data_IF_988749214978
#
_entry.id   IF_988749214978
#
_cell.length_a   1.000
_cell.length_b   1.000
_cell.length_c   1.000
_cell.angle_alpha   90.00
_cell.angle_beta   90.00
_cell.angle_gamma   90.00
#
_symmetry.space_group_name_H-M   'P 1'
#
loop_
_entity.id
_entity.type
_entity.pdbx_description
1 polymer ?
#
# COMPACT_ATOMS: atom_id res chain seq x y z
N UNK A 1 30.47 -26.97 -16.89
CA UNK A 1 29.16 -26.96 -16.28
C UNK A 1 28.83 -25.11 -15.39
N UNK A 2 29.80 -24.90 -14.92
CA UNK A 2 29.41 -23.70 -13.80
C UNK A 2 28.84 -22.43 -14.60
N UNK A 3 29.45 -22.50 -16.13
CA UNK A 3 28.46 -21.30 -16.87
C UNK A 3 27.57 -21.15 -17.24
N UNK A 4 26.76 -22.36 -17.35
CA UNK A 4 25.65 -22.62 -17.89
C UNK A 4 24.68 -22.22 -17.09
N UNK A 5 24.72 -22.18 -15.96
CA UNK A 5 23.41 -21.74 -15.07
C UNK A 5 23.70 -20.09 -14.36
N UNK A 6 25.38 -19.24 -14.94
CA UNK A 6 24.69 -18.25 -14.57
C UNK A 6 23.68 -17.38 -14.98
N UNK A 7 23.17 -17.34 -16.09
CA UNK A 7 22.20 -16.23 -16.01
C UNK A 7 21.23 -16.25 -15.13
N UNK A 8 20.67 -17.84 -14.67
CA UNK A 8 19.81 -18.03 -13.30
C UNK A 8 20.28 -18.00 -12.18
N UNK A 9 21.65 -17.52 -12.01
CA UNK A 9 21.76 -16.42 -10.74
C UNK A 9 21.79 -15.36 -10.63
N UNK A 10 21.88 -14.89 -11.68
CA UNK A 10 21.75 -13.23 -11.62
C UNK A 10 20.50 -12.65 -12.02
N UNK A 11 19.37 -14.00 -12.45
CA UNK A 11 17.69 -13.65 -12.46
C UNK A 11 17.53 -13.83 -10.96
N UNK A 12 18.32 -15.01 -10.16
CA UNK A 12 17.87 -15.25 -8.88
C UNK A 12 18.36 -14.24 -7.92
N UNK A 13 19.64 -13.57 -7.84
CA UNK A 13 19.98 -11.90 -7.26
C UNK A 13 19.00 -10.83 -7.73
N UNK A 14 19.03 -10.69 -8.80
CA UNK A 14 17.62 -9.38 -9.15
C UNK A 14 16.26 -9.97 -8.26
N UNK A 15 15.89 -11.03 -8.43
CA UNK A 15 14.75 -11.39 -7.96
C UNK A 15 14.44 -11.32 -6.02
N UNK A 16 15.74 -11.76 -5.77
CA UNK A 16 16.11 -11.27 -4.15
C UNK A 16 16.28 -10.21 -4.28
N UNK A 17 16.84 -9.02 -4.73
CA UNK A 17 16.64 -7.63 -4.07
C UNK A 17 15.59 -7.22 -4.54
N UNK A 18 14.25 -7.52 -5.06
CA UNK A 18 13.04 -6.83 -4.66
C UNK A 18 12.34 -7.10 -3.73
N UNK A 19 12.08 -5.89 -2.78
CA UNK A 19 11.93 -5.67 -2.07
C UNK A 19 9.80 -4.56 -1.73
N UNK A 20 9.75 -4.85 -0.98
CA UNK A 20 7.83 -4.15 -1.15
C UNK A 20 8.24 -2.16 -1.76
N UNK A 21 9.41 -1.93 -0.96
CA UNK A 21 9.93 -0.38 -1.73
C UNK A 21 10.50 -0.20 -3.48
N UNK A 22 11.12 -1.40 -3.26
CA UNK A 22 11.50 -1.20 -4.75
C UNK A 22 10.67 -2.37 -6.05
N UNK A 23 9.81 -2.62 -5.85
CA UNK A 23 8.54 -3.77 -6.34
C UNK A 23 8.80 -2.93 -8.24
N UNK A 24 9.06 -1.99 -8.40
CA UNK A 24 9.61 -1.11 -9.91
C UNK A 24 10.86 -1.70 -10.57
N UNK A 25 11.28 -2.22 -9.11
CA UNK A 25 12.48 -3.74 -10.33
C UNK A 25 12.11 -4.17 -11.08
N UNK A 26 12.98 -4.62 -12.64
CA UNK A 26 12.63 -5.93 -13.21
C UNK A 26 13.94 -6.54 -13.35
N UNK A 27 13.63 -7.90 -13.78
CA UNK A 27 14.68 -8.53 -13.87
C UNK A 27 14.93 -8.31 -15.82
N UNK A 28 16.22 -8.40 -15.84
CA UNK A 28 16.60 -7.88 -17.22
C UNK A 28 16.70 -9.01 -18.24
N UNK A 29 16.61 -8.93 -19.44
CA UNK A 29 16.46 -9.72 -20.12
C UNK A 29 17.87 -9.81 -21.32
N UNK A 30 18.89 -8.72 -21.25
CA UNK A 30 20.37 -8.70 -21.74
C UNK A 30 21.04 -10.04 -21.06
N UNK A 31 21.21 -10.72 -22.84
CA UNK A 31 22.17 -11.88 -22.56
C UNK A 31 21.72 -13.05 -22.37
N UNK A 32 20.67 -13.45 -22.01
CA UNK A 32 19.53 -14.81 -21.67
C UNK A 32 19.49 -15.60 -22.96
N UNK A 33 19.78 -17.02 -22.63
CA UNK A 33 19.14 -17.95 -23.60
C UNK A 33 17.46 -17.53 -23.71
N UNK A 34 17.20 -17.96 -24.78
CA UNK A 34 16.11 -17.93 -25.52
C UNK A 34 14.70 -19.01 -24.55
N UNK A 35 14.78 -19.50 -24.23
CA UNK A 35 14.20 -20.61 -23.34
C UNK A 35 14.30 -19.95 -22.05
N UNK A 36 14.91 -18.81 -21.60
CA UNK A 36 14.28 -18.55 -20.41
C UNK A 36 13.73 -17.09 -20.12
N UNK A 37 13.87 -16.36 -21.70
CA UNK A 37 12.72 -15.71 -22.25
C UNK A 37 11.03 -15.71 -21.18
N UNK A 38 10.69 -17.02 -21.46
CA UNK A 38 8.65 -16.78 -20.79
C UNK A 38 8.85 -16.61 -19.70
N UNK A 39 10.08 -17.32 -18.73
CA UNK A 39 10.10 -17.52 -17.24
C UNK A 39 10.52 -15.79 -17.00
N UNK A 40 11.11 -15.05 -17.63
CA UNK A 40 11.60 -13.72 -17.08
C UNK A 40 10.28 -12.55 -17.27
N UNK A 41 9.36 -12.99 -17.95
CA UNK A 41 8.28 -12.14 -18.73
C UNK A 41 7.06 -12.50 -17.61
N UNK A 42 6.99 -13.48 -17.10
CA UNK A 42 6.04 -14.66 -16.31
C UNK A 42 6.57 -13.30 -15.10
N UNK A 43 7.70 -14.22 -14.35
CA UNK A 43 8.09 -13.29 -13.52
C UNK A 43 8.01 -11.15 -13.53
N UNK A 44 8.13 -10.74 -14.15
CA UNK A 44 8.35 -9.11 -14.63
C UNK A 44 6.68 -8.84 -14.73
N UNK A 45 5.70 -9.94 -15.12
CA UNK A 45 4.69 -9.56 -15.16
C UNK A 45 3.79 -10.14 -13.56
N UNK A 46 4.23 -10.56 -12.52
CA UNK A 46 3.98 -10.87 -11.18
C UNK A 46 4.63 -9.68 -10.66
N UNK A 47 6.08 -9.04 -10.87
CA UNK A 47 6.47 -8.03 -10.35
C UNK A 47 5.49 -6.69 -10.46
N UNK A 48 5.24 -6.36 -11.87
CA UNK A 48 4.10 -5.22 -12.06
C UNK A 48 2.74 -5.70 -11.61
N UNK A 49 2.07 -7.27 -11.52
CA UNK A 49 0.89 -7.24 -10.44
C UNK A 49 1.01 -6.70 -8.99
N UNK A 50 2.21 -6.91 -8.37
CA UNK A 50 2.53 -6.83 -7.34
C UNK A 50 2.13 -5.15 -6.99
N UNK A 51 3.19 -4.65 -7.73
CA UNK A 51 3.48 -3.00 -7.88
C UNK A 51 2.12 -2.42 -7.96
N UNK A 52 1.16 -2.71 -8.72
CA UNK A 52 -0.41 -2.10 -8.78
C UNK A 52 -1.16 -2.52 -7.68
N UNK A 53 -1.10 -3.44 -7.10
CA UNK A 53 -1.45 -4.24 -5.80
C UNK A 53 -1.33 -2.88 -5.01
N UNK A 54 0.31 -2.77 -4.46
CA UNK A 54 0.67 -1.92 -3.47
C UNK A 54 0.50 -0.87 -3.45
N UNK A 55 0.12 -0.22 -4.92
CA UNK A 55 -0.01 1.52 -5.18
C UNK A 55 -1.18 1.46 -4.93
N UNK A 56 -2.55 0.84 -4.90
CA UNK A 56 -3.75 0.97 -4.66
C UNK A 56 -3.96 0.87 -3.59
N UNK A 57 -3.47 -0.17 -2.63
CA UNK A 57 -3.67 -0.19 -1.05
C UNK A 57 -3.00 1.23 -0.57
N UNK A 58 -2.04 1.64 -0.81
CA UNK A 58 -1.31 2.79 -0.41
C UNK A 58 -2.05 4.53 -0.87
N UNK A 59 -2.76 4.27 -2.16
CA UNK A 59 -3.68 5.34 -2.42
C UNK A 59 -5.11 4.93 -1.22
N UNK A 60 -5.67 3.85 -1.07
CA UNK A 60 -6.89 3.49 -0.20
C UNK A 60 -6.48 4.26 1.43
N UNK A 61 -5.24 3.83 1.53
CA UNK A 61 -4.78 4.17 2.53
C UNK A 61 -4.57 5.99 3.03
N UNK A 62 -4.13 6.02 1.85
CA UNK A 62 -3.82 7.82 2.12
C UNK A 62 -5.71 8.43 2.12
N UNK A 63 -6.62 7.82 1.33
CA UNK A 63 -7.87 8.33 1.04
C UNK A 63 -8.51 7.84 2.32
N UNK A 64 -8.43 6.95 3.01
CA UNK A 64 -9.08 6.60 4.32
C UNK A 64 -9.09 7.36 5.50
N UNK A 65 -7.13 7.82 5.51
CA UNK A 65 -6.71 8.55 6.12
C UNK A 65 -7.17 9.91 6.30
N UNK A 66 -7.52 10.29 5.18
CA UNK A 66 -7.66 11.79 4.55
C UNK A 66 -9.41 11.74 5.20
N UNK A 67 -10.63 10.82 4.47
CA UNK A 67 -12.03 10.47 4.94
C UNK A 67 -12.09 10.43 6.78
N UNK A 68 -11.30 9.81 7.17
CA UNK A 68 -10.94 9.86 8.80
C UNK A 68 -10.83 11.12 9.67
N UNK A 69 -10.21 11.78 8.83
CA UNK A 69 -9.58 13.20 9.63
C UNK A 69 -10.75 14.38 9.97
N UNK A 70 -11.79 14.66 8.95
CA UNK A 70 -13.10 14.98 9.14
C UNK A 70 -13.78 14.80 10.39
N UNK A 71 -14.30 13.57 10.33
CA UNK A 71 -15.07 13.20 11.21
C UNK A 71 -14.41 12.96 12.53
N UNK A 72 -12.78 12.76 13.12
CA UNK A 72 -12.32 12.64 14.24
C UNK A 72 -12.13 14.51 14.55
N UNK A 73 -12.52 15.08 13.81
CA UNK A 73 -12.03 16.64 14.17
C UNK A 73 -13.24 17.06 14.61
N UNK A 74 -14.14 16.39 14.20
CA UNK A 74 -15.82 17.03 14.33
C UNK A 74 -15.93 16.60 15.50
N UNK A 75 -16.02 15.38 15.60
CA UNK A 75 -16.29 14.57 17.32
C UNK A 75 -15.60 15.10 18.20
N UNK A 76 -13.82 16.00 17.73
CA UNK A 76 -13.49 16.45 18.98
C UNK A 76 -13.84 17.59 19.36
N UNK A 77 -14.32 18.52 18.23
CA UNK A 77 -15.08 19.84 18.42
C UNK A 77 -16.02 19.98 19.21
N UNK A 78 -16.85 18.45 18.82
CA UNK A 78 -18.30 18.79 19.32
C UNK A 78 -17.70 18.21 21.40
N UNK A 79 -16.85 17.08 21.49
CA UNK A 79 -16.20 17.31 22.67
C UNK A 79 -15.93 18.60 23.61
N UNK A 80 -14.99 19.25 22.89
CA UNK A 80 -14.25 20.68 23.13
C UNK A 80 -15.83 21.60 23.28
N UNK A 81 -17.00 21.96 22.81
CA UNK A 81 -18.18 22.54 22.94
C UNK A 81 -19.06 21.86 23.96
N UNK A 82 -19.27 20.43 24.00
CA UNK A 82 -19.91 19.82 25.41
C UNK A 82 -19.04 20.35 26.39
N UNK A 83 -17.85 20.83 26.69
CA UNK A 83 -17.29 20.57 27.72
C UNK A 83 -16.85 22.25 28.94
N UNK A 84 -17.45 23.11 27.54
CA UNK A 84 -17.31 24.42 27.71
C UNK A 84 -17.91 25.06 28.53
N UNK A 85 -19.25 24.35 28.74
CA UNK A 85 -20.31 24.67 30.00
C UNK A 85 -21.37 23.56 30.26
N UNK A 86 -21.59 23.71 31.54
CA UNK A 86 -22.85 22.56 32.04
C UNK A 86 -23.89 22.63 30.72
N UNK A 87 -24.95 21.65 30.56
CA UNK A 87 -26.06 21.52 30.05
C UNK A 87 -26.52 20.80 30.14
N UNK A 88 -28.18 20.88 29.70
CA UNK A 88 -29.30 19.82 29.58
C UNK A 88 -28.87 18.20 29.35
N UNK A 89 -29.58 17.56 29.80
CA UNK A 89 -29.05 15.62 29.52
C UNK A 89 -29.61 16.03 28.38
N UNK A 90 -30.74 16.52 27.52
CA UNK A 90 -31.21 15.96 26.58
C UNK A 90 -29.95 17.00 25.20
N UNK A 91 -29.38 18.30 25.73
CA UNK A 91 -28.04 18.93 24.60
C UNK A 91 -27.41 18.00 25.02
N UNK A 92 -26.91 16.86 25.98
CA UNK A 92 -25.66 16.18 25.95
C UNK A 92 -26.19 14.63 25.23
N UNK A 93 -26.98 13.83 24.62
CA UNK A 93 -27.69 13.30 24.04
C UNK A 93 -28.18 13.58 22.79
N UNK A 94 -28.38 14.71 22.85
CA UNK A 94 -28.21 14.90 21.16
C UNK A 94 -26.76 15.26 20.33
N UNK A 95 -25.85 15.60 21.55
CA UNK A 95 -24.62 15.99 20.95
C UNK A 95 -24.07 14.59 20.47
N UNK A 96 -24.04 13.21 21.60
CA UNK A 96 -23.29 12.33 21.43
C UNK A 96 -24.21 11.73 20.34
N UNK A 97 -25.68 11.67 19.79
CA UNK A 97 -26.06 11.03 19.06
C UNK A 97 -25.88 11.49 17.02
N UNK A 98 -25.30 13.24 17.35
CA UNK A 98 -24.70 13.86 16.05
C UNK A 98 -23.25 13.32 15.33
N UNK A 99 -22.56 12.44 16.84
CA UNK A 99 -21.31 11.66 16.46
C UNK A 99 -21.29 10.71 16.14
N UNK A 100 -22.66 9.99 15.80
CA UNK A 100 -22.42 8.40 15.31
C UNK A 100 -23.55 8.32 13.74
#
# INVERSE_FOLDING_TARGET
MRRALEPLRNMANSAATVTSDKLHTRIAMDNVPSELEPLIAALNGMLGGLERSFQRLSQFTADLAHDMRTPIANMRGATEVALARPRSTDEYQMLLASNM
#
